data_IF_129392812436
#
_entry.id   IF_129392812436
#
_cell.length_a   1.000
_cell.length_b   1.000
_cell.length_c   1.000
_cell.angle_alpha   90.00
_cell.angle_beta   90.00
_cell.angle_gamma   90.00
#
_symmetry.space_group_name_H-M   'P 1'
#
loop_
_entity.id
_entity.type
_entity.pdbx_description
1 polymer ?
#
# COMPACT_ATOMS: atom_id res chain seq x y z
N UNK A 1 -25.49 -6.59 -9.51
CA UNK A 1 -23.86 -6.66 -10.07
C UNK A 1 -23.69 -8.44 -10.67
N UNK A 2 -23.33 -8.78 -11.92
CA UNK A 2 -22.92 -9.62 -12.24
C UNK A 2 -21.97 -10.43 -12.39
N UNK A 3 -21.41 -11.22 -11.48
CA UNK A 3 -20.26 -11.73 -11.58
C UNK A 3 -19.85 -12.79 -12.69
N UNK A 4 -18.34 -11.89 -12.84
CA UNK A 4 -17.34 -12.27 -14.20
C UNK A 4 -17.23 -13.81 -13.43
N UNK A 5 -16.28 -14.98 -14.68
CA UNK A 5 -16.12 -15.99 -14.52
C UNK A 5 -14.80 -15.66 -12.83
N UNK A 6 -14.11 -14.46 -13.61
CA UNK A 6 -12.57 -14.44 -12.35
C UNK A 6 -13.19 -14.35 -11.59
N UNK A 7 -14.03 -13.20 -11.10
CA UNK A 7 -14.27 -13.29 -9.97
C UNK A 7 -15.23 -14.46 -8.87
N UNK A 8 -15.99 -14.75 -9.84
CA UNK A 8 -16.16 -16.52 -9.07
C UNK A 8 -15.11 -17.65 -8.51
N UNK A 9 -14.24 -17.52 -9.29
CA UNK A 9 -12.64 -17.85 -9.10
C UNK A 9 -12.34 -17.58 -7.67
N UNK A 10 -12.04 -15.92 -7.54
CA UNK A 10 -11.23 -15.14 -6.75
C UNK A 10 -12.33 -15.32 -5.10
N UNK A 11 -14.01 -15.57 -5.56
CA UNK A 11 -14.23 -15.60 -4.69
C UNK A 11 -14.42 -16.77 -3.68
N UNK A 12 -14.17 -17.85 -4.70
CA UNK A 12 -14.04 -19.26 -4.40
C UNK A 12 -12.80 -19.35 -3.72
N UNK A 13 -11.59 -18.58 -3.79
CA UNK A 13 -10.20 -18.99 -3.52
C UNK A 13 -10.07 -18.13 -2.27
N UNK A 14 -10.72 -17.24 -2.11
CA UNK A 14 -11.20 -16.60 -0.79
C UNK A 14 -11.30 -17.07 0.29
N UNK A 15 -12.96 -18.46 0.02
CA UNK A 15 -13.44 -18.91 1.17
C UNK A 15 -13.03 -19.88 1.45
N UNK A 16 -11.79 -20.67 0.68
CA UNK A 16 -10.66 -21.33 0.62
C UNK A 16 -10.03 -21.50 2.11
N UNK A 17 -9.92 -20.11 1.88
CA UNK A 17 -8.65 -19.87 3.19
C UNK A 17 -9.27 -19.26 4.61
N UNK A 18 -10.18 -18.69 3.72
CA UNK A 18 -11.33 -17.78 4.84
C UNK A 18 -11.23 -18.91 6.58
N UNK A 19 -11.40 -18.21 7.71
CA UNK A 19 -11.70 -19.30 8.78
C UNK A 19 -13.19 -19.37 9.01
N UNK A 20 -13.47 -20.52 9.46
CA UNK A 20 -14.66 -20.97 9.05
C UNK A 20 -15.99 -20.25 9.57
N UNK A 21 -15.32 -19.53 10.85
CA UNK A 21 -16.70 -18.45 10.89
C UNK A 21 -16.97 -17.58 9.87
N UNK A 22 -15.94 -17.11 8.68
CA UNK A 22 -16.62 -16.10 7.79
C UNK A 22 -16.80 -16.84 6.32
N UNK A 23 -16.85 -18.23 6.09
CA UNK A 23 -17.38 -18.77 5.26
C UNK A 23 -18.44 -19.28 4.81
N UNK A 24 -19.49 -18.41 6.27
CA UNK A 24 -20.78 -18.15 5.51
C UNK A 24 -21.72 -17.10 4.83
N UNK A 25 -20.62 -15.79 5.19
CA UNK A 25 -20.84 -14.99 4.73
C UNK A 25 -20.84 -14.15 2.86
N UNK A 26 -19.52 -15.27 2.51
CA UNK A 26 -18.74 -15.29 1.26
C UNK A 26 -19.92 -16.16 0.65
N UNK A 27 -20.40 -16.05 0.14
CA UNK A 27 -21.12 -16.43 -0.76
C UNK A 27 -21.81 -15.58 -2.20
N UNK A 28 -21.81 -16.47 -3.51
CA UNK A 28 -21.87 -15.26 -4.56
C UNK A 28 -23.45 -14.96 -4.71
N UNK A 29 -24.32 -15.73 -3.67
CA UNK A 29 -25.81 -15.17 -3.52
C UNK A 29 -25.54 -13.72 -2.80
N UNK A 30 -25.05 -13.60 -2.09
CA UNK A 30 -24.97 -12.14 -0.82
C UNK A 30 -24.96 -11.51 -2.12
N UNK A 31 -25.86 -10.16 -2.66
CA UNK A 31 -25.21 -9.12 -3.34
C UNK A 31 -24.50 -8.09 -2.47
N UNK A 32 -23.87 -8.38 -1.07
CA UNK A 32 -23.56 -7.34 -0.26
C UNK A 32 -22.18 -7.74 -0.05
N UNK A 33 -21.60 -9.47 -0.45
CA UNK A 33 -20.33 -9.84 -0.60
C UNK A 33 -19.14 -8.90 -0.19
N UNK A 34 -18.83 -7.82 -1.01
CA UNK A 34 -18.09 -6.86 -1.13
C UNK A 34 -17.62 -6.12 -0.16
N UNK A 35 -19.44 -5.60 0.71
CA UNK A 35 -19.33 -4.68 1.86
C UNK A 35 -18.90 -6.01 2.83
N UNK A 36 -19.21 -7.13 3.26
CA UNK A 36 -18.84 -8.11 4.02
C UNK A 36 -17.59 -8.43 4.05
N UNK A 37 -16.44 -8.35 2.93
CA UNK A 37 -15.35 -8.93 2.75
C UNK A 37 -14.19 -7.58 3.30
N UNK A 38 -14.87 -6.30 3.15
CA UNK A 38 -14.03 -5.11 4.10
C UNK A 38 -13.61 -5.30 5.25
N UNK A 39 -14.60 -5.72 6.39
CA UNK A 39 -14.10 -5.78 7.81
C UNK A 39 -13.27 -7.12 7.69
N UNK A 40 -13.39 -8.41 6.99
CA UNK A 40 -12.49 -9.00 6.88
C UNK A 40 -10.74 -8.75 6.03
N UNK A 41 -10.98 -7.72 5.25
CA UNK A 41 -9.84 -7.47 4.59
C UNK A 41 -9.07 -6.68 5.66
N UNK A 42 -9.80 -5.91 6.74
CA UNK A 42 -9.08 -5.46 7.50
C UNK A 42 -8.54 -6.51 8.63
N UNK A 43 -8.98 -7.46 9.49
CA UNK A 43 -8.49 -8.02 10.13
C UNK A 43 -7.65 -9.06 10.02
N UNK A 44 -8.03 -9.68 8.55
CA UNK A 44 -6.80 -10.28 7.96
C UNK A 44 -5.18 -10.45 8.06
N UNK A 45 -4.46 -11.70 8.88
CA UNK A 45 -3.40 -11.47 9.13
C UNK A 45 -2.93 -11.90 7.57
N UNK A 46 -2.84 -12.94 7.00
CA UNK A 46 -2.98 -13.25 6.14
C UNK A 46 -2.51 -12.92 4.52
N UNK A 47 -1.48 -12.39 4.20
CA UNK A 47 -1.38 -11.73 2.48
C UNK A 47 -1.79 -11.64 1.52
N UNK A 48 -1.84 -13.36 1.63
CA UNK A 48 -2.38 -13.70 0.12
C UNK A 48 -3.76 -13.81 0.47
N UNK A 49 -4.61 -14.07 1.66
CA UNK A 49 -5.88 -13.57 1.55
C UNK A 49 -6.28 -12.17 1.80
N UNK A 50 -5.52 -10.91 1.40
CA UNK A 50 -5.98 -9.83 1.54
C UNK A 50 -5.54 -9.36 0.03
N UNK A 51 -4.63 -10.00 -0.58
CA UNK A 51 -4.16 -9.68 -2.05
C UNK A 51 -5.25 -10.27 -3.16
N UNK A 52 -5.82 -11.39 -2.69
CA UNK A 52 -6.96 -11.88 -2.99
C UNK A 52 -8.05 -11.25 -3.16
N UNK A 53 -8.59 -10.55 -2.00
CA UNK A 53 -9.72 -9.26 -1.99
C UNK A 53 -9.25 -8.23 -2.91
N UNK A 54 -8.39 -7.58 -2.15
CA UNK A 54 -7.56 -6.03 -3.23
C UNK A 54 -8.29 -6.68 -4.86
N UNK A 55 -7.27 -7.93 -5.44
CA UNK A 55 -7.79 -8.21 -6.66
C UNK A 55 -9.00 -8.60 -6.80
N UNK A 56 -10.27 -8.91 -6.27
CA UNK A 56 -11.49 -9.11 -6.67
C UNK A 56 -12.19 -7.75 -6.63
N UNK A 57 -11.62 -6.88 -5.63
CA UNK A 57 -12.58 -5.25 -5.60
C UNK A 57 -12.09 -4.38 -6.72
N UNK A 58 -10.62 -4.91 -7.20
CA UNK A 58 -10.10 -4.11 -8.59
C UNK A 58 -11.21 -4.80 -9.56
N UNK A 59 -10.98 -5.55 -10.01
CA UNK A 59 -11.88 -6.28 -10.95
C UNK A 59 -13.64 -6.03 -11.15
N UNK A 60 -13.87 -5.63 -9.53
CA UNK A 60 -15.41 -5.37 -9.67
C UNK A 60 -15.25 -3.67 -9.96
N UNK A 61 -14.30 -2.71 -10.24
CA UNK A 61 -14.29 -1.81 -10.69
C UNK A 61 -13.47 -0.65 -9.50
N UNK A 62 -13.21 0.21 -10.10
CA UNK A 62 -12.25 1.33 -9.68
C UNK A 62 -12.60 1.92 -8.29
N UNK A 63 -14.06 2.26 -8.36
CA UNK A 63 -14.47 2.79 -7.49
C UNK A 63 -14.88 2.06 -5.68
N UNK A 64 -14.59 0.60 -5.94
CA UNK A 64 -14.75 -0.41 -4.83
C UNK A 64 -13.55 -0.33 -4.27
N UNK A 65 -11.68 -0.57 -4.98
CA UNK A 65 -10.87 -0.48 -4.56
C UNK A 65 -10.61 0.89 -3.86
N UNK A 66 -11.32 2.02 -4.34
CA UNK A 66 -10.78 3.47 -3.21
C UNK A 66 -11.73 3.11 -2.20
N UNK A 67 -12.91 2.88 -2.51
CA UNK A 67 -13.64 2.59 -0.60
C UNK A 67 -12.80 1.70 0.03
N UNK A 68 -12.23 0.00 -0.48
CA UNK A 68 -11.34 -0.46 0.35
C UNK A 68 -10.22 0.12 0.69
N UNK A 69 -9.30 0.96 0.56
CA UNK A 69 -8.27 1.84 0.64
C UNK A 69 -8.44 3.26 2.03
N UNK A 70 -9.63 3.93 1.34
CA UNK A 70 -10.42 4.94 2.19
C UNK A 70 -10.83 4.29 3.44
N UNK A 71 -10.86 3.10 4.08
CA UNK A 71 -11.48 2.99 4.81
C UNK A 71 -10.29 1.96 6.05
N UNK A 72 -9.69 1.50 5.34
CA UNK A 72 -8.37 0.85 5.69
C UNK A 72 -8.05 1.79 6.47
N UNK A 73 -8.00 1.77 8.02
CA UNK A 73 -7.12 2.44 9.12
C UNK A 73 -4.91 1.80 7.88
N UNK A 74 -4.66 3.10 7.69
CA UNK A 74 -3.79 3.21 7.31
C UNK A 74 -2.47 2.57 8.22
N UNK A 75 -2.70 0.88 7.50
CA UNK A 75 -1.90 0.41 8.23
C UNK A 75 -0.14 1.48 8.77
N UNK A 76 0.61 1.48 9.79
CA UNK A 76 1.51 2.72 9.83
C UNK A 76 2.80 1.79 9.41
N UNK A 77 2.85 0.68 9.07
CA UNK A 77 4.04 0.33 8.16
C UNK A 77 3.78 1.44 6.37
N UNK A 78 3.00 1.90 5.69
CA UNK A 78 3.12 2.67 4.30
C UNK A 78 3.05 3.85 4.82
N UNK A 79 2.78 4.41 6.08
CA UNK A 79 2.68 6.18 6.77
C UNK A 79 3.61 6.63 7.28
N UNK A 80 4.41 5.53 8.06
CA UNK A 80 6.04 6.02 8.74
C UNK A 80 6.41 6.29 8.15
N UNK A 81 6.76 7.36 7.19
CA UNK A 81 7.46 8.33 6.79
C UNK A 81 8.89 7.63 7.47
N UNK A 82 10.03 6.91 6.66
CA UNK A 82 10.99 6.18 7.33
C UNK A 82 11.64 7.06 8.10
N UNK A 83 11.84 6.57 9.62
CA UNK A 83 12.41 7.40 10.53
C UNK A 83 13.89 7.36 9.88
N UNK A 84 14.36 6.81 9.22
CA UNK A 84 15.55 6.36 8.75
C UNK A 84 15.38 6.50 7.12
N UNK A 85 16.23 7.49 6.33
CA UNK A 85 16.62 7.66 5.28
C UNK A 85 17.73 7.40 4.69
N UNK A 86 18.00 6.26 3.70
CA UNK A 86 19.31 5.86 3.21
C UNK A 86 19.74 6.49 1.87
N UNK A 87 21.08 7.05 2.56
CA UNK A 87 22.07 7.75 1.29
C UNK A 87 22.87 6.93 0.90
N UNK A 88 23.13 6.84 -0.31
CA UNK A 88 24.34 6.25 -1.03
C UNK A 88 25.50 7.32 -1.24
N UNK A 89 26.37 7.22 -0.78
CA UNK A 89 28.12 8.13 -0.51
C UNK A 89 28.22 7.39 -1.30
N UNK A 90 29.05 8.23 -2.19
CA UNK A 90 30.27 7.44 -3.01
C UNK A 90 31.83 8.25 -2.54
N UNK A 91 32.98 7.81 -2.17
CA UNK A 91 34.02 8.51 -1.70
C UNK A 91 35.01 6.92 -2.80
N UNK A 92 35.95 8.28 -3.05
CA UNK A 92 36.88 7.54 -3.48
C UNK A 92 36.76 6.02 -4.87
N UNK A 93 35.74 5.98 -4.87
CA UNK A 93 35.16 4.78 -6.14
C UNK A 93 34.57 3.56 -4.89
N UNK A 94 34.15 3.70 -3.97
CA UNK A 94 33.58 2.76 -2.79
C UNK A 94 32.34 3.60 -2.54
N UNK A 95 31.03 2.72 -2.65
CA UNK A 95 29.89 3.16 -2.53
C UNK A 95 29.53 2.91 -1.20
N UNK A 96 29.43 3.38 -0.44
CA UNK A 96 28.24 3.10 0.94
C UNK A 96 27.24 3.40 1.30
N UNK A 97 25.82 2.47 1.60
CA UNK A 97 24.87 3.04 2.04
C UNK A 97 25.03 3.95 3.59
N UNK A 98 24.48 4.85 3.64
CA UNK A 98 24.53 5.29 4.98
C UNK A 98 23.25 5.85 5.94
N UNK A 99 22.51 5.45 6.55
CA UNK A 99 21.36 5.74 7.46
C UNK A 99 21.59 7.69 7.82
N UNK A 100 20.57 8.18 7.48
CA UNK A 100 20.53 9.48 7.98
C UNK A 100 19.08 9.60 8.40
N UNK A 101 18.82 10.57 9.78
CA UNK A 101 17.47 10.70 10.24
C UNK A 101 16.41 11.35 9.75
N UNK A 102 15.70 11.02 9.06
CA UNK A 102 14.50 11.92 8.19
C UNK A 102 13.91 13.43 8.57
N UNK A 103 14.99 13.94 9.56
CA UNK A 103 14.49 15.67 9.43
C UNK A 103 15.55 16.04 10.25
N UNK A 104 16.56 16.16 9.66
CA UNK A 104 17.16 17.68 9.80
C UNK A 104 16.97 18.70 9.36
N UNK A 105 17.35 20.17 9.16
CA UNK A 105 17.21 21.04 9.03
C UNK A 105 17.78 20.92 7.59
N UNK A 106 16.57 22.01 6.02
CA UNK A 106 17.42 21.81 5.15
C UNK A 106 18.86 22.76 5.37
N UNK A 107 19.90 21.92 4.54
CA UNK A 107 21.01 22.64 3.96
C UNK A 107 21.01 23.59 3.05
N UNK A 108 21.55 24.86 3.63
CA UNK A 108 20.94 26.00 2.67
C UNK A 108 21.58 25.49 1.71
N UNK A 109 21.10 25.91 -0.09
CA UNK A 109 21.69 25.43 -1.21
C UNK A 109 22.98 26.24 -1.56
N UNK A 110 23.75 25.60 -2.00
CA UNK A 110 24.72 26.36 -1.91
C UNK A 110 25.02 27.35 -2.87
N UNK A 111 25.14 28.86 -2.64
CA UNK A 111 24.95 29.51 -3.61
C UNK A 111 26.13 30.00 -4.35
N UNK A 112 26.08 29.46 -5.78
CA UNK A 112 27.20 30.09 -6.64
C UNK A 112 28.40 31.34 -6.65
N UNK A 113 29.06 31.57 -5.72
CA UNK A 113 29.58 32.76 -6.25
C UNK A 113 30.55 32.59 -7.54
N UNK A 114 30.31 33.67 -8.11
CA UNK A 114 31.40 33.96 -9.43
C UNK A 114 31.49 36.03 -9.21
N UNK A 115 33.64 35.67 -9.23
CA UNK A 115 33.92 37.13 -9.11
C UNK A 115 33.36 37.91 -7.99
N UNK A 116 33.15 37.52 -6.44
CA UNK A 116 32.72 37.94 -5.44
C UNK A 116 31.39 38.37 -5.99
N UNK A 117 30.65 37.86 -6.44
CA UNK A 117 28.76 38.49 -6.61
C UNK A 117 28.33 36.56 -6.49
N UNK A 118 26.93 36.72 -5.94
CA UNK A 118 26.31 35.70 -5.77
C UNK A 118 25.86 35.17 -6.96
N UNK A 119 25.50 34.70 -7.92
CA UNK A 119 24.77 34.17 -8.98
C UNK A 119 23.55 33.26 -8.70
N UNK A 120 22.63 34.11 -8.83
CA UNK A 120 21.47 33.16 -8.75
C UNK A 120 20.98 32.49 -10.07
N UNK A 121 20.98 30.99 -10.14
CA UNK A 121 20.50 30.54 -11.41
C UNK A 121 18.84 30.13 -11.38
#
# INVERSE_FOLDING_TARGET
>A
MNFNKQMIDLVREIRRRAPSTDKPGIKLANPDLLVDLMPMYESCSDTVTKALIKELFAVAGEDWLDRLTRDAPKSPETERAPDKVYVTKVYRGQTQLVEVPAKGPQSPSTQRIYRGQIVQS
#
